data_IF_652402624277
#
_entry.id   IF_652402624277
#
_cell.length_a   1.000
_cell.length_b   1.000
_cell.length_c   1.000
_cell.angle_alpha   90.00
_cell.angle_beta   90.00
_cell.angle_gamma   90.00
#
_symmetry.space_group_name_H-M   'P 1'
#
loop_
_entity.id
_entity.type
_entity.pdbx_description
1 polymer ?
#
# COMPACT_ATOMS: atom_id res chain seq x y z
N UNK A 1 6.92 -9.38 3.68
CA UNK A 1 6.30 -8.66 3.82
C UNK A 1 6.45 -7.11 3.03
N UNK A 2 5.09 -7.03 2.14
CA UNK A 2 4.98 -5.66 1.28
C UNK A 2 6.06 -4.37 1.77
N UNK A 3 6.90 -4.06 0.67
CA UNK A 3 7.52 -2.59 1.53
C UNK A 3 7.60 -1.65 0.54
N UNK A 4 7.55 -0.10 0.18
CA UNK A 4 7.90 0.93 -0.22
C UNK A 4 8.70 1.78 0.24
N UNK A 5 10.27 1.73 -0.34
CA UNK A 5 11.09 2.70 -0.12
C UNK A 5 11.62 4.00 -0.91
N UNK A 6 11.81 4.85 -0.73
CA UNK A 6 12.31 6.22 -1.57
C UNK A 6 13.31 6.23 -0.64
N UNK A 7 14.13 6.76 -2.37
CA UNK A 7 16.01 7.63 -2.11
C UNK A 7 15.41 8.50 -2.79
N UNK A 8 16.00 9.96 -2.41
CA UNK A 8 16.15 10.61 -3.18
C UNK A 8 17.81 11.22 -3.29
N UNK A 9 18.16 10.77 -4.72
CA UNK A 9 19.34 10.93 -5.11
C UNK A 9 19.75 12.01 -5.38
N UNK A 10 21.13 12.92 -5.05
CA UNK A 10 21.57 14.22 -5.19
C UNK A 10 21.71 14.81 -6.58
N UNK A 11 21.97 13.76 -7.53
CA UNK A 11 22.07 14.29 -8.84
C UNK A 11 21.54 13.21 -9.61
N UNK A 12 20.41 13.82 -10.72
CA UNK A 12 19.91 13.46 -11.88
C UNK A 12 20.11 12.53 -12.48
N UNK A 13 20.13 11.51 -12.68
CA UNK A 13 20.42 10.36 -12.97
C UNK A 13 19.70 9.76 -14.55
N UNK A 14 20.09 9.49 -15.18
CA UNK A 14 19.44 8.43 -16.47
C UNK A 14 18.62 7.36 -16.21
N UNK A 15 17.15 7.70 -16.57
CA UNK A 15 16.44 6.47 -16.33
C UNK A 15 16.87 4.76 -16.24
N UNK A 16 17.84 4.58 -15.44
CA UNK A 16 18.50 3.37 -15.34
C UNK A 16 17.90 1.83 -14.82
N UNK A 17 16.62 2.15 -14.25
CA UNK A 17 15.46 1.33 -13.18
C UNK A 17 13.89 2.09 -13.36
N UNK A 18 12.69 1.32 -13.46
CA UNK A 18 11.72 1.60 -14.07
C UNK A 18 11.08 2.68 -12.94
N UNK A 19 11.12 3.06 -12.18
CA UNK A 19 10.64 3.88 -11.15
C UNK A 19 10.93 4.96 -10.92
N UNK A 20 12.09 6.06 -11.52
CA UNK A 20 12.66 7.05 -11.31
C UNK A 20 11.87 8.31 -11.88
N UNK A 21 11.89 9.26 -10.87
CA UNK A 21 11.08 10.17 -11.25
C UNK A 21 11.30 11.53 -10.62
N UNK A 22 11.08 13.01 -11.22
CA UNK A 22 11.93 14.32 -10.76
C UNK A 22 10.72 14.57 -10.00
N UNK A 23 9.49 13.55 -9.20
CA UNK A 23 8.65 14.31 -8.52
C UNK A 23 7.70 15.36 -9.76
N UNK A 24 6.94 16.15 -9.64
CA UNK A 24 5.89 16.87 -10.26
C UNK A 24 6.44 17.78 -11.02
N UNK A 25 7.83 18.06 -11.47
CA UNK A 25 8.34 19.67 -12.09
C UNK A 25 8.78 18.88 -13.07
N UNK A 26 8.74 19.44 -14.12
CA UNK A 26 8.87 19.49 -15.60
C UNK A 26 10.32 19.81 -15.83
N UNK A 27 11.33 20.10 -14.93
CA UNK A 27 12.72 20.90 -14.81
C UNK A 27 12.84 21.18 -13.91
N UNK A 28 14.57 21.12 -13.28
CA UNK A 28 15.30 22.15 -12.07
C UNK A 28 16.00 21.29 -11.61
N UNK A 29 16.91 21.61 -10.41
CA UNK A 29 18.23 21.06 -10.09
C UNK A 29 17.63 19.83 -9.17
N UNK A 30 16.54 19.40 -8.98
CA UNK A 30 15.74 18.45 -8.06
C UNK A 30 15.98 17.17 -8.27
N UNK A 31 17.40 16.40 -7.76
CA UNK A 31 17.52 15.08 -7.44
C UNK A 31 16.64 13.66 -7.82
N UNK A 32 16.64 12.99 -8.10
CA UNK A 32 15.80 12.02 -8.74
C UNK A 32 15.24 11.41 -7.54
N UNK A 33 14.02 10.59 -7.71
CA UNK A 33 13.51 9.65 -6.67
C UNK A 33 13.54 8.53 -7.08
N UNK A 34 14.41 7.65 -6.00
CA UNK A 34 13.91 5.93 -6.63
C UNK A 34 13.24 5.65 -5.77
N UNK A 35 12.12 4.36 -6.23
CA UNK A 35 11.59 3.92 -5.70
C UNK A 35 11.83 2.06 -5.73
N UNK A 36 12.30 1.47 -4.08
CA UNK A 36 12.27 0.26 -4.17
C UNK A 36 11.19 -0.31 -3.80
N UNK A 37 11.32 -1.76 -3.80
CA UNK A 37 9.97 -2.40 -2.95
C UNK A 37 10.56 -3.49 -2.53
N UNK A 38 9.97 -4.21 -1.34
CA UNK A 38 10.17 -5.32 -0.70
C UNK A 38 11.54 -5.04 0.21
N UNK A 39 11.36 -5.62 1.72
CA UNK A 39 12.21 -6.17 1.87
C UNK A 39 12.38 -7.49 2.03
N UNK A 40 13.95 -7.91 1.66
CA UNK A 40 14.43 -9.19 1.32
C UNK A 40 14.27 -9.92 2.85
N UNK A 41 14.86 -11.02 2.34
CA UNK A 41 14.84 -12.05 3.99
C UNK A 41 16.71 -11.32 4.57
N UNK A 42 16.91 -10.05 3.84
CA UNK A 42 18.39 -9.82 4.51
C UNK A 42 18.11 -8.32 5.05
N UNK A 43 17.41 -7.57 4.85
CA UNK A 43 16.77 -6.37 5.26
C UNK A 43 15.73 -7.13 6.20
N UNK A 44 16.11 -7.43 7.29
CA UNK A 44 15.25 -7.65 8.31
C UNK A 44 14.88 -6.63 9.23
N UNK A 45 16.37 -5.52 9.48
CA UNK A 45 15.75 -4.26 10.18
C UNK A 45 14.83 -3.52 9.70
N UNK A 46 13.87 -2.61 9.60
CA UNK A 46 13.28 -1.81 8.83
C UNK A 46 13.67 -0.46 9.21
N UNK A 47 14.02 -0.26 11.15
CA UNK A 47 14.31 0.87 11.24
C UNK A 47 16.03 0.99 10.66
N UNK A 48 16.69 0.34 10.51
CA UNK A 48 18.36 0.38 10.01
C UNK A 48 18.58 0.81 9.13
N UNK A 49 18.44 2.39 8.92
CA UNK A 49 18.30 2.81 7.60
C UNK A 49 19.66 3.09 6.90
N UNK A 50 20.74 2.68 7.71
CA UNK A 50 22.47 2.92 7.04
C UNK A 50 22.36 1.64 6.52
N UNK A 51 22.01 0.32 6.84
CA UNK A 51 22.41 -0.48 6.20
C UNK A 51 21.02 -0.88 5.18
N UNK A 52 20.03 -0.14 4.96
CA UNK A 52 19.03 -0.08 3.60
C UNK A 52 19.96 0.34 2.96
N UNK A 53 20.46 2.15 3.40
CA UNK A 53 21.27 2.74 1.96
C UNK A 53 22.27 1.88 1.47
N UNK A 54 23.35 1.25 2.61
CA UNK A 54 24.47 0.57 2.11
C UNK A 54 24.08 -0.64 1.01
N UNK A 55 22.93 -1.52 1.00
CA UNK A 55 22.97 -2.52 0.66
C UNK A 55 22.15 -1.75 -0.75
N UNK A 56 21.30 -0.93 -0.55
CA UNK A 56 20.75 -0.06 -2.03
C UNK A 56 21.85 0.35 -2.45
N UNK A 57 23.08 1.03 -2.51
CA UNK A 57 24.74 1.14 -2.48
C UNK A 57 25.58 -0.05 -3.66
N UNK A 58 25.45 -1.31 -2.84
CA UNK A 58 26.14 -2.39 -3.14
C UNK A 58 25.41 -2.88 -4.17
N UNK A 59 24.04 -3.16 -4.50
CA UNK A 59 23.60 -4.70 -4.85
C UNK A 59 22.87 -3.46 -5.92
N UNK A 60 22.28 -2.29 -6.14
CA UNK A 60 22.00 -1.80 -7.25
C UNK A 60 23.04 -0.34 -7.84
N UNK A 61 23.24 0.45 -7.19
CA UNK A 61 23.90 1.90 -7.28
C UNK A 61 25.13 2.32 -6.47
N UNK A 62 26.41 1.80 -6.70
CA UNK A 62 27.35 1.92 -5.73
C UNK A 62 27.57 3.52 -5.90
N UNK A 63 27.71 4.29 -7.33
CA UNK A 63 27.41 5.66 -7.14
C UNK A 63 26.36 6.73 -6.95
N UNK A 64 25.59 5.75 -6.04
CA UNK A 64 23.92 6.89 -5.57
C UNK A 64 24.52 7.93 -4.03
N UNK A 65 24.55 8.58 -4.75
CA UNK A 65 24.58 9.82 -3.72
C UNK A 65 23.31 10.38 -2.99
N UNK A 66 22.98 9.58 -2.09
CA UNK A 66 21.47 9.35 -1.31
C UNK A 66 21.13 10.75 -0.52
N UNK A 67 20.57 11.79 -0.31
CA UNK A 67 20.32 12.63 0.16
C UNK A 67 19.29 12.77 1.32
N UNK A 68 18.26 11.53 0.85
CA UNK A 68 17.06 11.39 1.32
C UNK A 68 16.33 10.01 1.89
N UNK A 69 15.70 9.48 2.33
CA UNK A 69 15.53 7.76 2.70
C UNK A 69 13.72 8.19 3.46
N UNK A 70 13.22 7.37 2.82
CA UNK A 70 12.05 7.65 3.45
C UNK A 70 10.86 5.86 3.51
N UNK A 71 10.72 5.70 4.25
CA UNK A 71 9.90 4.29 4.05
C UNK A 71 8.84 3.80 5.49
N UNK A 72 8.30 3.28 5.66
CA UNK A 72 7.25 2.72 6.68
C UNK A 72 7.10 1.55 6.87
N UNK A 73 7.26 1.00 8.54
CA UNK A 73 7.04 -0.01 8.52
C UNK A 73 5.51 -0.73 8.75
N UNK A 74 4.76 -0.92 7.62
CA UNK A 74 3.51 -1.35 7.70
C UNK A 74 2.99 -2.52 8.61
N UNK A 75 3.88 -3.79 8.71
CA UNK A 75 3.70 -4.93 9.25
C UNK A 75 3.68 -4.58 10.83
N UNK A 76 4.62 -3.69 11.11
CA UNK A 76 4.48 -3.58 12.71
C UNK A 76 3.15 -2.44 13.24
N UNK A 77 2.79 -1.58 12.29
CA UNK A 77 2.09 -0.57 12.65
C UNK A 77 0.84 -0.96 13.14
N UNK A 78 0.24 -0.63 13.96
CA UNK A 78 -0.72 -1.31 14.66
C UNK A 78 -2.17 -0.74 14.26
N UNK A 79 -2.43 -0.48 13.18
CA UNK A 79 -3.40 -0.25 12.66
C UNK A 79 -3.65 -0.51 11.44
N UNK A 80 -2.67 -0.92 10.68
CA UNK A 80 -2.39 -2.36 9.68
C UNK A 80 -2.11 -3.18 9.70
N UNK A 81 -1.41 -3.71 10.39
CA UNK A 81 -0.85 -5.22 10.52
C UNK A 81 -0.13 -5.67 9.17
N UNK A 82 0.03 -4.83 8.02
CA UNK A 82 0.50 -5.45 6.69
C UNK A 82 0.31 -4.10 5.96
N UNK A 83 1.39 -4.15 4.73
CA UNK A 83 0.69 -3.70 3.45
C UNK A 83 -0.16 -3.87 2.99
N UNK A 84 -0.01 -3.97 1.54
CA UNK A 84 -1.55 -4.72 0.71
C UNK A 84 -1.76 -5.61 0.87
N UNK A 85 -3.18 -5.97 0.84
CA UNK A 85 -3.81 -7.41 0.48
C UNK A 85 -3.12 -8.24 -0.68
N UNK A 86 -2.74 -9.46 -0.10
CA UNK A 86 -1.72 -10.42 -0.47
C UNK A 86 -2.16 -11.55 0.10
N UNK A 87 -3.21 -12.52 -0.44
CA UNK A 87 -4.33 -13.92 0.20
C UNK A 87 -3.12 -14.66 -0.34
N UNK A 88 -2.96 -15.66 0.47
CA UNK A 88 -2.70 -16.68 0.73
C UNK A 88 -3.74 -17.91 -0.62
N UNK A 89 -2.87 -18.96 -0.78
CA UNK A 89 -3.24 -19.59 -1.82
C UNK A 89 -5.23 -20.45 -1.67
N UNK A 90 -6.32 -20.61 -2.03
CA UNK A 90 -7.08 -20.86 -1.66
C UNK A 90 -8.23 -19.95 -0.53
N UNK A 91 -7.27 -19.34 -0.05
CA UNK A 91 -7.91 -18.07 0.61
C UNK A 91 -9.07 -17.01 0.62
N UNK A 92 -9.15 -16.60 -0.56
CA UNK A 92 -9.82 -15.99 -1.18
C UNK A 92 -11.20 -16.24 -1.84
N UNK A 93 -11.06 -17.84 -2.16
CA UNK A 93 -12.46 -18.87 -2.51
C UNK A 93 -12.94 -19.42 -1.70
N UNK A 94 -12.15 -19.14 -0.14
CA UNK A 94 -13.06 -19.70 0.95
C UNK A 94 -13.66 -18.66 1.76
N UNK A 95 -13.02 -16.89 1.58
CA UNK A 95 -13.54 -16.33 3.04
C UNK A 95 -14.12 -15.20 2.18
N UNK A 96 -14.11 -14.68 0.96
CA UNK A 96 -14.08 -13.31 0.46
C UNK A 96 -15.73 -13.46 0.86
N UNK A 97 -16.50 -14.41 0.41
CA UNK A 97 -18.34 -14.37 0.80
C UNK A 97 -18.37 -13.87 1.84
N UNK A 98 -17.76 -14.37 2.99
CA UNK A 98 -17.82 -13.81 4.51
C UNK A 98 -17.81 -12.41 5.05
N UNK A 99 -16.39 -11.96 4.16
CA UNK A 99 -15.94 -10.86 4.96
C UNK A 99 -16.58 -9.77 4.36
N UNK A 100 -17.44 -9.61 3.16
CA UNK A 100 -17.88 -8.76 2.44
C UNK A 100 -19.27 -9.00 3.17
N UNK A 101 -19.69 -9.91 3.53
CA UNK A 101 -21.20 -9.80 4.64
C UNK A 101 -21.23 -8.88 5.52
N UNK A 102 -22.37 -8.67 5.77
CA UNK A 102 -22.88 -7.14 6.83
C UNK A 102 -23.09 -8.23 8.16
N UNK A 103 -23.38 -7.87 9.19
CA UNK A 103 -23.09 -8.35 10.89
C UNK A 103 -24.45 -7.61 11.53
N UNK A 104 -25.48 -7.83 11.19
CA UNK A 104 -26.90 -6.74 11.73
C UNK A 104 -26.68 -5.64 11.18
N UNK A 105 -26.67 -4.28 11.87
CA UNK A 105 -26.21 -3.15 11.69
C UNK A 105 -24.75 -2.35 11.26
N UNK A 106 -23.67 -3.94 11.23
CA UNK A 106 -22.50 -3.66 11.01
C UNK A 106 -21.88 -3.94 9.75
N UNK A 107 -21.95 -3.00 8.56
CA UNK A 107 -21.15 -3.40 7.31
C UNK A 107 -19.56 -3.09 7.12
N UNK A 108 -18.99 -3.69 6.62
CA UNK A 108 -17.56 -4.07 6.68
C UNK A 108 -17.44 -3.72 5.14
N UNK A 109 -16.19 -2.82 5.22
CA UNK A 109 -15.68 -2.29 3.49
C UNK A 109 -14.30 -1.54 4.05
N UNK A 110 -13.42 -2.69 3.13
CA UNK A 110 -12.14 -2.74 2.79
C UNK A 110 -11.68 -2.93 1.39
N UNK A 111 -10.34 -2.43 0.52
CA UNK A 111 -9.85 -2.64 -0.30
C UNK A 111 -9.18 -3.92 -0.29
N UNK A 112 -8.91 -4.87 0.94
CA UNK A 112 -8.96 -6.14 1.21
C UNK A 112 -9.75 -7.34 0.57
N UNK A 113 -10.90 -6.94 0.45
CA UNK A 113 -12.24 -7.63 0.30
C UNK A 113 -13.17 -7.08 -1.15
N UNK A 114 -12.30 -6.01 -2.05
CA UNK A 114 -12.71 -5.61 -3.01
C UNK A 114 -13.14 -6.92 -4.35
N UNK A 115 -14.04 -6.55 -5.13
CA UNK A 115 -14.32 -7.30 -6.14
C UNK A 115 -13.23 -7.46 -7.34
N UNK A 116 -13.07 -6.26 -7.72
CA UNK A 116 -12.80 -5.64 -9.10
C UNK A 116 -10.80 -5.82 -8.65
N UNK A 117 -10.63 -4.25 -8.25
CA UNK A 117 -9.19 -3.18 -7.35
C UNK A 117 -8.81 -4.19 -6.42
N UNK A 118 -8.74 -5.26 -6.22
CA UNK A 118 -8.42 -5.39 -4.39
C UNK A 118 -7.30 -5.21 -4.03
N UNK A 119 -6.82 -4.70 -2.82
CA UNK A 119 -5.75 -4.29 -2.58
C UNK A 119 -5.22 -2.81 -3.08
N UNK A 120 -6.01 -2.22 -4.19
CA UNK A 120 -5.86 -1.04 -3.99
C UNK A 120 -6.76 0.09 -3.71
N UNK A 121 -6.15 1.31 -4.10
CA UNK A 121 -7.26 2.62 -3.99
C UNK A 121 -8.77 2.44 -4.37
N UNK A 122 -8.67 2.07 -5.36
CA UNK A 122 -9.79 1.71 -6.43
C UNK A 122 -10.72 0.42 -5.98
N UNK A 123 -10.03 -0.35 -5.13
CA UNK A 123 -11.13 -1.23 -4.39
C UNK A 123 -11.79 -0.53 -3.05
N UNK A 124 -10.70 -0.07 -2.27
CA UNK A 124 -11.69 0.78 -1.37
C UNK A 124 -12.85 1.80 -1.49
N UNK A 125 -12.62 2.71 -2.72
CA UNK A 125 -13.82 3.33 -3.24
C UNK A 125 -15.05 2.17 -3.81
N UNK A 126 -14.60 1.44 -4.60
CA UNK A 126 -15.10 0.35 -5.02
C UNK A 126 -16.41 -0.44 -3.36
N UNK A 127 -15.73 -0.55 -2.84
CA UNK A 127 -16.33 -0.91 -1.46
C UNK A 127 -17.17 0.14 -0.37
N UNK A 128 -16.26 0.81 -0.41
CA UNK A 128 -17.13 2.43 0.36
C UNK A 128 -18.31 2.55 -0.25
N UNK A 129 -18.54 2.53 -1.69
CA UNK A 129 -19.82 2.16 -2.38
C UNK A 129 -21.20 1.84 -2.24
N UNK A 130 -20.33 0.52 -2.09
CA UNK A 130 -21.14 -0.81 -1.57
C UNK A 130 -21.84 -0.59 -0.05
N UNK A 131 -20.80 -0.17 0.77
CA UNK A 131 -21.21 -0.19 2.13
C UNK A 131 -21.99 0.75 2.07
N UNK A 132 -22.45 1.95 1.80
CA UNK A 132 -22.93 3.25 1.66
C UNK A 132 -24.38 2.54 1.71
N UNK A 133 -24.44 1.97 0.03
CA UNK A 133 -25.77 1.91 -0.56
C UNK A 133 -26.60 0.69 0.64
N UNK A 134 -25.86 -0.31 0.87
CA UNK A 134 -26.11 -1.37 2.07
C UNK A 134 -26.80 -0.63 2.98
N UNK A 135 -25.76 0.44 3.80
CA UNK A 135 -26.26 1.09 5.05
C UNK A 135 -27.99 1.84 5.36
N UNK A 136 -28.35 2.54 3.80
CA UNK A 136 -29.19 3.18 2.90
C UNK A 136 -30.18 1.85 3.59
N UNK A 137 -29.96 1.13 2.75
CA UNK A 137 -31.08 -0.22 3.00
C UNK A 137 -31.37 -0.52 4.21
N UNK A 138 -30.76 -0.94 5.12
CA UNK A 138 -30.09 -1.24 6.43
C UNK A 138 -31.05 -0.26 7.13
N UNK A 139 -30.97 1.24 7.46
CA UNK A 139 -31.95 2.05 7.94
C UNK A 139 -33.08 1.99 7.33
N UNK A 140 -33.44 2.28 5.64
CA UNK A 140 -35.22 2.26 5.45
C UNK A 140 -35.92 1.29 5.98
N UNK A 141 -35.39 0.20 6.03
CA UNK A 141 -35.80 -1.17 6.65
C UNK A 141 -36.24 -1.01 8.14
N UNK A 142 -35.34 -0.58 8.80
CA UNK A 142 -36.07 0.07 10.61
C UNK A 142 -37.07 0.95 10.17
N UNK A 143 -37.34 2.31 9.11
CA UNK A 143 -38.14 3.42 9.15
C UNK A 143 -39.94 2.40 8.26
N UNK A 144 -39.58 1.09 8.09
CA UNK A 144 -41.00 0.30 7.52
C UNK A 144 -41.37 -0.68 8.65
N UNK A 145 -40.34 -1.14 9.55
CA UNK A 145 -40.58 -1.89 10.62
C UNK A 145 -41.43 -1.25 11.66
N UNK A 146 -41.28 0.13 11.94
CA UNK A 146 -41.50 0.81 13.09
C UNK A 146 -43.30 1.70 12.73
N UNK A 147 -43.73 1.53 11.47
CA UNK A 147 -45.08 1.47 10.76
C UNK A 147 -46.36 0.62 11.05
#
# INVERSE_FOLDING_TARGET
MGAKIHFKLSNIQPGWFAYYHNGTRASGPDATWCIGFGYNGQLTDKTDSAHIISAFKENLNPEADVLLYATHDWANDPYAKGAWSCWGPGSMSKYLAELQKSEGRVVFASADWADGWRGFVDGALERGKVAARNALKVASQESRAKL
#
